data_IF_511770149803
#
_entry.id   IF_511770149803
#
_cell.length_a   1.000
_cell.length_b   1.000
_cell.length_c   1.000
_cell.angle_alpha   90.00
_cell.angle_beta   90.00
_cell.angle_gamma   90.00
#
_symmetry.space_group_name_H-M   'P 1'
#
loop_
_entity.id
_entity.type
_entity.pdbx_description
1 polymer ?
#
# COMPACT_ATOMS: atom_id res chain seq x y z
N UNK A 1 -4.59 22.30 -4.41
CA UNK A 1 -5.60 21.85 -4.05
C UNK A 1 -5.81 21.00 -5.11
N UNK A 2 -7.03 19.81 -4.87
CA UNK A 2 -7.54 19.19 -5.39
C UNK A 2 -8.87 20.10 -6.03
N UNK A 3 -9.58 19.83 -6.67
CA UNK A 3 -11.12 20.08 -7.21
C UNK A 3 -12.08 19.36 -5.93
N UNK A 4 -12.93 19.23 -5.81
CA UNK A 4 -14.32 18.64 -5.03
C UNK A 4 -14.36 17.22 -5.61
N UNK A 5 -14.22 17.10 -7.28
CA UNK A 5 -14.23 15.86 -7.83
C UNK A 5 -13.07 15.29 -8.02
N UNK A 6 -12.18 15.81 -7.55
CA UNK A 6 -10.44 15.10 -7.43
C UNK A 6 -10.17 14.62 -6.04
N UNK A 7 -10.90 15.42 -5.05
CA UNK A 7 -10.60 14.87 -3.57
C UNK A 7 -12.09 13.49 -3.35
N UNK A 8 -12.64 13.64 -4.39
CA UNK A 8 -13.72 12.47 -4.04
C UNK A 8 -13.22 10.80 -4.84
N UNK A 9 -12.77 11.17 -5.93
CA UNK A 9 -11.89 10.04 -6.83
C UNK A 9 -10.67 9.79 -5.68
N UNK A 10 -9.87 10.30 -4.76
CA UNK A 10 -8.67 10.39 -4.26
C UNK A 10 -9.39 9.17 -3.08
N UNK A 11 -10.12 9.92 -2.46
CA UNK A 11 -11.18 8.79 -1.03
C UNK A 11 -11.28 7.88 -1.98
N UNK A 12 -12.03 7.50 -2.83
CA UNK A 12 -12.11 6.20 -3.49
C UNK A 12 -11.33 5.27 -3.89
N UNK A 13 -10.37 5.93 -4.35
CA UNK A 13 -8.79 4.86 -4.23
C UNK A 13 -8.22 4.34 -3.78
N UNK A 14 -8.28 5.68 -2.36
CA UNK A 14 -7.34 5.28 -0.91
C UNK A 14 -8.47 4.45 -0.57
N UNK A 15 -9.40 4.27 -0.27
CA UNK A 15 -10.16 3.42 -0.03
C UNK A 15 -10.40 1.75 -0.42
N UNK A 16 -9.97 1.96 -1.84
CA UNK A 16 -10.24 0.62 -2.50
C UNK A 16 -8.57 -0.36 -2.01
N UNK A 17 -7.57 0.86 -1.91
CA UNK A 17 -5.83 0.72 -1.91
C UNK A 17 -6.05 -0.32 -0.30
N UNK A 18 -6.48 0.46 0.83
CA UNK A 18 -6.90 -0.36 2.09
C UNK A 18 -7.41 -1.37 2.31
N UNK A 19 -8.52 -1.47 1.61
CA UNK A 19 -8.93 -3.08 1.28
C UNK A 19 -8.19 -4.26 0.77
N UNK A 20 -7.37 -3.69 -0.36
CA UNK A 20 -6.20 -4.70 -1.21
C UNK A 20 -5.25 -5.02 -0.26
N UNK A 21 -4.95 -3.98 0.60
CA UNK A 21 -3.64 -4.05 1.43
C UNK A 21 -3.89 -4.89 2.76
N UNK A 22 -5.24 -5.20 3.09
CA UNK A 22 -5.95 -5.82 4.50
C UNK A 22 -6.17 -7.47 4.09
N UNK A 23 -6.28 -7.19 2.53
CA UNK A 23 -6.74 -8.51 1.96
C UNK A 23 -5.27 -9.38 2.06
N UNK A 24 -4.44 -8.70 1.15
CA UNK A 24 -2.64 -9.08 1.25
C UNK A 24 -1.98 -9.39 2.56
N UNK A 25 -1.77 -8.21 2.86
CA UNK A 25 -1.13 -8.32 4.65
C UNK A 25 -1.89 -7.79 6.03
N UNK A 26 -2.88 -7.93 6.15
CA UNK A 26 -4.07 -7.37 6.92
C UNK A 26 -3.67 -8.83 8.19
N UNK A 27 -3.08 -9.88 7.75
CA UNK A 27 -3.49 -10.96 9.27
C UNK A 27 -1.18 -11.15 9.48
N UNK A 28 -0.80 -10.13 8.89
CA UNK A 28 0.64 -10.06 9.25
C UNK A 28 0.79 -9.44 10.46
N UNK A 29 1.88 -9.32 11.33
CA UNK A 29 2.24 -8.22 12.58
C UNK A 29 2.90 -6.48 12.03
N UNK A 30 2.98 -6.27 12.86
CA UNK A 30 3.64 -4.79 12.23
C UNK A 30 4.96 -5.34 11.61
N UNK A 31 6.18 -5.97 12.65
CA UNK A 31 7.17 -6.80 12.38
C UNK A 31 7.18 -7.53 10.90
N UNK A 32 6.36 -8.55 10.99
CA UNK A 32 6.37 -8.98 9.80
C UNK A 32 6.26 -8.09 8.03
N UNK A 33 5.43 -7.14 8.49
CA UNK A 33 5.16 -6.10 7.03
C UNK A 33 6.04 -5.61 7.00
N UNK A 34 7.31 -4.69 8.27
CA UNK A 34 8.46 -3.89 8.07
C UNK A 34 9.28 -5.46 7.48
N UNK A 35 9.51 -6.72 7.31
CA UNK A 35 10.40 -7.48 7.29
C UNK A 35 10.07 -7.78 5.60
N UNK A 36 8.46 -7.83 5.24
CA UNK A 36 8.12 -8.08 4.17
C UNK A 36 8.69 -7.20 3.46
N UNK A 37 8.40 -5.62 3.48
CA UNK A 37 8.72 -4.25 2.99
C UNK A 37 10.26 -4.38 2.37
N UNK A 38 10.88 -5.07 3.99
CA UNK A 38 12.43 -4.80 3.24
C UNK A 38 12.94 -5.65 2.36
N UNK A 39 12.62 -7.20 2.59
CA UNK A 39 12.79 -8.07 1.45
C UNK A 39 12.28 -7.67 0.08
N UNK A 40 11.11 -7.04 0.00
CA UNK A 40 10.20 -6.44 -1.59
C UNK A 40 11.12 -5.23 -2.05
N UNK A 41 11.70 -4.66 -1.28
CA UNK A 41 12.56 -3.23 -1.97
C UNK A 41 13.81 -4.06 -2.11
N UNK A 42 14.78 -4.97 -1.12
CA UNK A 42 16.25 -5.14 -1.97
C UNK A 42 15.82 -5.97 -2.87
N UNK A 43 14.69 -6.81 -3.32
CA UNK A 43 14.36 -7.35 -4.29
C UNK A 43 13.91 -6.31 -5.74
N UNK A 44 13.78 -5.05 -5.86
CA UNK A 44 13.25 -4.09 -6.54
C UNK A 44 15.14 -2.97 -6.73
N UNK A 45 15.49 -2.99 -5.90
CA UNK A 45 17.02 -2.62 -5.81
C UNK A 45 17.59 -3.62 -6.81
N UNK A 46 18.06 -5.01 -6.66
CA UNK A 46 18.74 -5.55 -7.21
C UNK A 46 18.42 -6.40 -8.86
N UNK A 47 17.01 -5.75 -9.31
CA UNK A 47 16.50 -5.50 -10.42
C UNK A 47 17.76 -4.67 -11.44
N UNK A 48 17.81 -2.78 -10.97
CA UNK A 48 18.30 -2.17 -11.73
C UNK A 48 19.81 -2.28 -11.92
#
# INVERSE_FOLDING_TARGET
>A
MLTPQGEQMLAQATGRIREIEQQMVGGLSDTQRQELWDLLTACIEGIK
#
